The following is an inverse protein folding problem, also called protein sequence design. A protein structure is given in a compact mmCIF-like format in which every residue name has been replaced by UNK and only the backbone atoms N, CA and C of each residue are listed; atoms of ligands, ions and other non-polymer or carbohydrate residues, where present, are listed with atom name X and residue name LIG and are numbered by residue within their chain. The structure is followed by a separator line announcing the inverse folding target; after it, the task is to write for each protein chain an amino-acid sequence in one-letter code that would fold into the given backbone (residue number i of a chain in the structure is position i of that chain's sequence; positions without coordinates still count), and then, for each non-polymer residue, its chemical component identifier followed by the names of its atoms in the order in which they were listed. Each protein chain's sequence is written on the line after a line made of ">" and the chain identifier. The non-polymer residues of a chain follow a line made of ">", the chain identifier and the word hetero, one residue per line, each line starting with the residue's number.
data_IF_338228989277
#
_entry.id   IF_338228989277
#
_cell.length_a   1.000
_cell.length_b   1.000
_cell.length_c   1.000
_cell.angle_alpha   90.00
_cell.angle_beta   90.00
_cell.angle_gamma   90.00
#
_symmetry.space_group_name_H-M   'P 1'
#
loop_
_entity.id
_entity.type
_entity.pdbx_description
1 polymer ?
#
# COMPACT_ATOMS: atom_id res chain seq x y z
N UNK A 1 6.85 15.77 -0.92
CA UNK A 1 6.96 14.95 -2.29
C UNK A 1 5.74 13.54 -1.78
N UNK A 2 5.60 13.15 -3.27
CA UNK A 2 4.35 11.71 -3.34
C UNK A 2 5.13 10.74 -4.37
N UNK A 3 5.57 9.71 -3.79
CA UNK A 3 6.18 8.32 -4.37
C UNK A 3 5.17 7.64 -4.30
N UNK A 4 4.94 7.09 -5.91
CA UNK A 4 4.05 5.79 -5.73
C UNK A 4 4.35 4.74 -6.60
N UNK A 5 4.80 3.84 -6.22
CA UNK A 5 5.17 2.12 -6.28
C UNK A 5 4.08 1.19 -6.39
N UNK A 6 4.88 0.62 -7.90
CA UNK A 6 4.00 -0.88 -7.98
C UNK A 6 4.73 -1.87 -7.96
N UNK A 7 4.05 -3.34 -7.54
CA UNK A 7 5.41 -3.95 -7.86
C UNK A 7 4.47 -5.16 -7.47
N UNK A 8 5.36 -6.18 -9.04
CA UNK A 8 4.74 -7.40 -8.94
C UNK A 8 5.40 -8.99 -8.57
N UNK A 9 4.29 -9.22 -7.16
CA UNK A 9 5.92 -9.88 -6.33
C UNK A 9 5.59 -11.45 -7.90
N UNK A 10 6.73 -12.07 -6.97
CA UNK A 10 6.61 -13.30 -7.85
C UNK A 10 5.94 -14.27 -7.14
N UNK A 11 6.03 -14.35 -5.96
CA UNK A 11 4.72 -15.15 -5.36
C UNK A 11 3.39 -14.15 -5.23
N UNK A 12 2.59 -15.09 -5.77
CA UNK A 12 1.19 -14.45 -5.30
C UNK A 12 1.15 -13.65 -3.54
N UNK A 13 0.76 -12.21 -3.41
CA UNK A 13 0.28 -11.85 -2.40
C UNK A 13 -1.11 -11.73 -2.25
N UNK A 14 -1.39 -12.00 -1.24
CA UNK A 14 -3.42 -11.98 -1.26
C UNK A 14 -3.45 -11.01 -0.08
N UNK A 15 -2.79 -10.61 1.11
CA UNK A 15 -3.06 -9.51 1.96
C UNK A 15 -2.82 -8.88 2.65
N UNK A 16 -2.88 -8.38 3.84
CA UNK A 16 -1.82 -7.18 4.69
C UNK A 16 -0.96 -7.82 5.39
N UNK A 17 -1.05 -9.44 5.59
CA UNK A 17 -0.36 -10.15 6.47
C UNK A 17 0.89 -10.39 5.71
N UNK A 18 1.01 -11.38 4.19
CA UNK A 18 1.64 -11.32 3.51
C UNK A 18 2.80 -9.77 3.32
N UNK A 19 2.11 -8.84 3.40
CA UNK A 19 2.56 -7.20 2.88
C UNK A 19 3.90 -7.24 4.82
N UNK A 20 3.07 -7.55 5.97
CA UNK A 20 4.35 -7.23 6.90
C UNK A 20 5.33 -8.46 7.15
N UNK A 21 5.32 -9.55 6.02
CA UNK A 21 6.04 -10.54 6.17
C UNK A 21 7.35 -10.48 5.70
N UNK A 22 6.72 -9.34 4.48
CA UNK A 22 8.04 -8.53 3.46
C UNK A 22 8.89 -7.75 4.38
N UNK A 23 8.51 -7.29 5.89
CA UNK A 23 9.12 -6.21 6.49
C UNK A 23 10.00 -4.87 6.00
N UNK A 24 8.83 -4.43 4.89
CA UNK A 24 9.33 -3.29 3.92
C UNK A 24 8.95 -1.66 4.37
N UNK A 25 8.15 -1.94 5.51
CA UNK A 25 7.59 -0.83 6.13
C UNK A 25 8.05 -0.35 7.41
N UNK A 26 8.54 0.75 8.00
CA UNK A 26 9.05 1.27 9.27
C UNK A 26 7.78 1.28 10.23
N UNK A 27 8.23 0.99 11.42
CA UNK A 27 6.84 0.89 12.18
C UNK A 27 5.17 0.54 11.29
N UNK A 28 5.40 -0.65 11.05
CA UNK A 28 3.99 -1.28 10.62
C UNK A 28 2.52 -0.56 11.38
N UNK A 29 1.68 0.28 11.59
CA UNK A 29 0.72 -0.66 12.30
C UNK A 29 -0.08 -1.68 11.66
N UNK A 30 -0.76 -2.40 12.64
CA UNK A 30 -1.09 -4.03 12.41
C UNK A 30 -2.66 -3.73 11.80
N UNK A 31 -3.23 -3.79 10.66
CA UNK A 31 -4.16 -3.87 10.54
C UNK A 31 -5.68 -5.01 10.73
N UNK A 32 -6.43 -4.10 10.76
CA UNK A 32 -8.01 -4.48 10.97
C UNK A 32 -8.26 -5.48 10.31
N UNK A 33 -8.34 -5.50 9.53
CA UNK A 33 -8.89 -7.10 8.61
C UNK A 33 -7.41 -6.79 8.12
N UNK A 34 -7.81 -8.55 6.98
CA UNK A 34 -6.76 -8.92 6.08
C UNK A 34 -6.78 -8.11 4.79
N UNK A 35 -8.23 -6.85 4.25
CA UNK A 35 -8.18 -6.50 3.27
C UNK A 35 -7.90 -5.11 3.70
N UNK A 36 -7.42 -4.67 4.84
CA UNK A 36 -7.37 -3.13 5.10
C UNK A 36 -5.76 -3.05 4.64
N UNK A 37 -5.56 -1.74 4.12
CA UNK A 37 -3.68 -1.51 3.92
C UNK A 37 -3.32 -1.27 5.06
N UNK A 38 -1.61 -1.69 5.49
CA UNK A 38 -0.84 -1.69 6.26
C UNK A 38 -0.18 -0.14 5.91
N UNK A 39 -0.52 0.30 7.29
CA UNK A 39 -0.01 1.70 7.28
C UNK A 39 1.50 2.13 8.00
N UNK A 40 2.45 3.13 8.23
CA UNK A 40 3.31 3.54 9.07
C UNK A 40 2.84 3.98 9.86
N UNK A 41 3.13 3.93 11.63
CA UNK A 41 2.93 4.72 12.57
C UNK A 41 3.10 6.54 12.31
N UNK A 42 3.56 6.46 11.70
CA UNK A 42 3.63 8.17 11.06
C UNK A 42 2.94 8.67 10.33
N UNK A 43 2.45 7.59 9.79
CA UNK A 43 1.00 7.71 8.67
C UNK A 43 1.57 8.84 7.39
N UNK A 44 3.12 8.31 7.20
CA UNK A 44 4.05 8.59 5.87
C UNK A 44 3.40 7.72 4.73
N UNK A 45 3.35 6.03 5.31
CA UNK A 45 3.87 5.43 4.28
C UNK A 45 2.47 4.33 4.04
N UNK A 46 1.56 3.94 3.38
CA UNK A 46 0.54 3.07 2.93
C UNK A 46 1.03 2.16 1.69
N UNK A 47 0.95 0.73 2.19
CA UNK A 47 0.50 -0.24 1.02
C UNK A 47 -0.54 -0.90 1.62
N UNK A 48 -0.97 -1.94 0.14
CA UNK A 48 -1.94 -2.44 -0.04
C UNK A 48 -1.49 -3.43 -1.33
N UNK A 49 -2.34 -4.84 -1.23
CA UNK A 49 -2.65 -5.76 -2.54
C UNK A 49 -4.06 -5.64 -3.06
N UNK A 50 -3.37 -4.77 -4.19
CA UNK A 50 -4.78 -4.30 -5.09
C UNK A 50 -4.89 -5.75 -5.65
N UNK A 51 -6.34 -5.49 -7.24
CA UNK A 51 -6.46 -6.75 -7.79
C UNK A 51 -5.49 -7.00 -8.61
N UNK A 52 -5.53 -8.21 -8.97
CA UNK A 52 -4.80 -9.67 -9.74
C UNK A 52 -3.11 -9.53 -9.03
N UNK A 53 -2.74 -9.54 -7.56
CA UNK A 53 -1.70 -9.62 -6.83
C UNK A 53 -1.06 -8.51 -7.50
N UNK A 54 -1.28 -7.40 -7.97
CA UNK A 54 -0.50 -6.28 -7.77
C UNK A 54 -0.35 -5.61 -6.37
N UNK A 55 0.98 -4.91 -6.00
CA UNK A 55 1.20 -4.53 -4.85
C UNK A 55 1.65 -3.23 -4.77
N UNK A 56 0.64 -1.58 -4.15
CA UNK A 56 0.36 -0.52 -4.33
C UNK A 56 1.35 -0.46 -3.02
N UNK A 57 1.80 1.20 -2.83
CA UNK A 57 2.58 1.67 -2.45
C UNK A 57 2.90 3.17 -2.29
N UNK A 58 2.34 3.90 -1.38
CA UNK A 58 2.11 5.77 -1.49
C UNK A 58 2.84 5.30 -0.34
N UNK A 59 4.04 6.39 -0.74
CA UNK A 59 4.93 7.65 0.55
C UNK A 59 5.18 8.41 0.36
N UNK A 60 5.08 9.48 1.14
CA UNK A 60 4.83 11.05 0.88
C UNK A 60 6.06 11.34 2.40
N UNK A 61 6.28 12.32 2.03
CA UNK A 61 6.95 13.25 2.95
C UNK A 61 6.04 13.84 4.00
N UNK A 62 6.84 13.95 5.03
CA UNK A 62 6.06 14.36 6.43
C UNK A 62 5.22 15.70 6.13
N UNK A 63 6.14 16.75 5.44
CA UNK A 63 5.08 17.96 5.04
C UNK A 63 3.72 17.92 4.37
N UNK A 64 3.53 16.67 3.30
CA UNK A 64 2.35 15.95 2.68
C UNK A 64 1.82 14.61 2.94
N UNK A 65 2.23 14.17 4.41
CA UNK A 65 1.44 13.33 5.20
C UNK A 65 0.06 13.40 5.01
N UNK A 66 -0.91 14.74 5.25
CA UNK A 66 -1.97 14.76 4.78
C UNK A 66 -2.71 14.80 3.53
N UNK A 67 -1.73 14.45 2.14
CA UNK A 67 -2.43 13.86 0.83
C UNK A 67 -2.57 12.33 0.56
N UNK A 68 -1.60 11.52 1.74
CA UNK A 68 -2.16 10.35 1.47
C UNK A 68 -3.57 9.72 1.36
N UNK A 69 -3.93 9.95 2.14
CA UNK A 69 -5.53 9.40 2.48
C UNK A 69 -6.22 9.85 0.95
N UNK A 70 -5.38 10.95 0.21
CA UNK A 70 -6.81 11.85 -0.73
C UNK A 70 -5.75 10.78 -1.95
N UNK A 71 -4.61 10.79 -1.84
CA UNK A 71 -4.16 10.03 -3.11
C UNK A 71 -4.21 8.17 -3.00
N UNK A 72 -4.39 7.94 -2.09
CA UNK A 72 -4.75 6.72 -1.99
C UNK A 72 -5.91 6.41 -2.60
N UNK A 73 -7.48 6.95 -2.36
CA UNK A 73 -8.43 6.93 -2.59
C UNK A 73 -8.80 7.46 -4.17
N UNK A 74 -7.63 8.05 -4.87
CA UNK A 74 -7.59 8.13 -6.49
C UNK A 74 -7.38 7.39 -7.12
N UNK A 75 -6.25 6.53 -6.35
CA UNK A 75 -5.28 5.14 -6.94
C UNK A 75 -6.47 4.35 -7.27
N UNK A 76 -6.48 4.10 -8.36
CA UNK A 76 -7.12 2.32 -9.16
C UNK A 76 -6.55 1.72 -10.43
N UNK A 77 -6.77 0.39 -10.17
CA UNK A 77 -6.07 -0.43 -10.83
C UNK A 77 -7.20 -0.70 -12.04
N UNK A 78 -6.93 -0.37 -13.21
CA UNK A 78 -7.69 -0.78 -14.81
C UNK A 78 -7.75 -1.82 -14.97
N UNK A 79 -9.22 -2.88 -14.89
CA UNK A 79 -9.39 -3.50 -15.32
C UNK A 79 -8.98 -4.13 -16.70
N UNK A 80 -8.06 -4.62 -16.90
CA UNK A 80 -7.75 -4.78 -18.40
C UNK A 80 -8.48 -5.43 -19.33
N UNK A 81 -8.86 -4.72 -20.65
CA UNK A 81 -9.88 -5.26 -21.34
C UNK A 81 -9.84 -6.42 -21.77
N UNK A 82 -10.74 -7.62 -21.35
CA UNK A 82 -10.54 -9.43 -21.00
C UNK A 82 -9.65 -9.55 -23.13
#
# INVERSE_FOLDING_TARGET
>A
MVQVSVYRPQHKMSDALDILALNVMRHPVEPKKATDPVVSGDRTDMMWVADHGLVLRVTTSESAKDALDAVVRGLHVSQAPA
#
